data_IF_535078368691
#
_entry.id   IF_535078368691
#
_cell.length_a   1.000
_cell.length_b   1.000
_cell.length_c   1.000
_cell.angle_alpha   90.00
_cell.angle_beta   90.00
_cell.angle_gamma   90.00
#
_symmetry.space_group_name_H-M   'P 1'
#
loop_
_entity.id
_entity.type
_entity.pdbx_description
1 polymer ?
#
# COMPACT_ATOMS: atom_id res chain seq x y z
N UNK A 1 -44.65 2.31 -13.68
CA UNK A 1 -43.83 2.08 -12.33
C UNK A 1 -42.13 2.04 -12.43
N UNK A 2 -41.53 1.60 -13.19
CA UNK A 2 -39.81 2.34 -12.93
C UNK A 2 -39.92 3.20 -13.27
N UNK A 3 -40.27 3.86 -14.53
CA UNK A 3 -40.48 5.81 -14.26
C UNK A 3 -41.58 6.49 -13.21
N UNK A 4 -42.45 5.84 -12.21
CA UNK A 4 -42.54 6.93 -11.17
C UNK A 4 -41.74 6.56 -10.23
N UNK A 5 -40.90 5.10 -10.41
CA UNK A 5 -39.93 5.00 -9.02
C UNK A 5 -38.74 6.09 -9.34
N UNK A 6 -38.47 5.88 -10.51
CA UNK A 6 -37.17 6.89 -11.31
C UNK A 6 -37.58 8.61 -11.18
N UNK A 7 -38.52 8.67 -11.16
CA UNK A 7 -39.41 9.99 -11.04
C UNK A 7 -39.08 10.62 -9.80
N UNK A 8 -39.66 9.85 -8.43
CA UNK A 8 -39.58 10.10 -7.03
C UNK A 8 -38.26 9.32 -6.87
N UNK A 9 -37.36 9.28 -7.57
CA UNK A 9 -35.83 9.35 -6.91
C UNK A 9 -35.08 10.67 -6.94
N UNK A 10 -35.91 11.60 -8.57
CA UNK A 10 -34.42 12.77 -8.91
C UNK A 10 -34.46 13.86 -7.52
N UNK A 11 -33.30 13.92 -7.54
CA UNK A 11 -32.81 15.08 -6.68
C UNK A 11 -33.64 16.63 -6.61
N UNK A 12 -33.97 16.71 -5.36
CA UNK A 12 -34.64 18.15 -5.30
C UNK A 12 -35.98 18.09 -5.62
N UNK A 13 -36.60 17.36 -6.26
CA UNK A 13 -38.00 17.84 -7.05
C UNK A 13 -39.03 16.73 -5.73
N UNK A 14 -38.72 15.50 -4.89
CA UNK A 14 -39.47 15.52 -3.72
C UNK A 14 -38.50 15.34 -2.71
N UNK A 15 -39.72 15.30 -1.54
CA UNK A 15 -39.19 15.01 0.11
C UNK A 15 -38.37 13.75 -0.12
N UNK A 16 -36.91 14.22 0.76
CA UNK A 16 -36.26 13.66 1.42
C UNK A 16 -36.68 11.88 1.64
N UNK A 17 -37.56 11.83 2.57
CA UNK A 17 -38.35 10.34 2.97
C UNK A 17 -38.98 9.26 2.25
N UNK A 18 -39.49 10.30 0.72
CA UNK A 18 -40.00 9.93 -0.54
C UNK A 18 -38.56 9.31 -1.28
N UNK A 19 -37.79 10.36 -1.41
CA UNK A 19 -36.45 10.26 -2.78
C UNK A 19 -36.06 8.30 -1.75
N UNK A 20 -35.74 8.71 -0.61
CA UNK A 20 -34.98 8.00 0.23
C UNK A 20 -35.87 6.27 -0.04
N UNK A 21 -36.77 6.43 -0.17
CA UNK A 21 -37.55 5.18 -0.06
C UNK A 21 -37.64 4.70 -1.85
N UNK A 22 -37.75 5.46 -2.91
CA UNK A 22 -37.93 5.47 -4.43
C UNK A 22 -36.14 4.61 -4.53
N UNK A 23 -35.07 5.31 -3.55
CA UNK A 23 -33.91 4.82 -3.79
C UNK A 23 -33.95 3.46 -3.45
N UNK A 24 -34.22 3.23 -2.22
CA UNK A 24 -34.47 1.72 -1.64
C UNK A 24 -35.18 0.87 -2.28
N UNK A 25 -36.20 1.46 -3.38
CA UNK A 25 -36.73 -0.11 -3.89
C UNK A 25 -35.96 0.23 -5.20
N UNK A 26 -35.14 0.61 -5.76
CA UNK A 26 -34.19 1.03 -6.91
C UNK A 26 -32.78 0.16 -6.55
N UNK A 27 -32.24 0.27 -5.44
CA UNK A 27 -31.10 -0.74 -4.98
C UNK A 27 -31.18 -1.66 -4.74
N UNK A 28 -32.90 -2.51 -4.25
CA UNK A 28 -33.14 -3.57 -3.72
C UNK A 28 -33.28 -4.40 -5.52
N UNK A 29 -33.42 -3.68 -6.79
CA UNK A 29 -33.65 -4.24 -7.97
C UNK A 29 -32.37 -4.56 -8.48
N UNK A 30 -31.39 -3.74 -7.92
CA UNK A 30 -29.95 -4.02 -8.10
C UNK A 30 -29.69 -5.30 -7.95
N UNK A 31 -29.52 -5.34 -6.33
CA UNK A 31 -28.77 -6.13 -5.75
C UNK A 31 -29.32 -7.83 -6.08
N UNK A 32 -30.94 -7.52 -6.62
CA UNK A 32 -31.72 -8.82 -7.27
C UNK A 32 -31.25 -8.93 -8.03
N UNK A 33 -30.38 -8.40 -9.12
CA UNK A 33 -29.96 -8.39 -10.72
C UNK A 33 -31.31 -8.66 -11.57
N UNK A 34 -32.32 -7.72 -11.23
CA UNK A 34 -33.36 -7.18 -11.86
C UNK A 34 -33.33 -6.16 -12.49
N UNK A 35 -32.03 -5.51 -12.71
CA UNK A 35 -32.05 -4.29 -13.54
C UNK A 35 -32.37 -3.69 -14.49
N UNK A 36 -32.42 -4.80 -15.84
CA UNK A 36 -32.56 -4.48 -17.01
C UNK A 36 -33.87 -3.84 -16.80
N UNK A 37 -35.01 -4.27 -16.99
CA UNK A 37 -36.10 -3.08 -16.68
C UNK A 37 -36.08 -1.48 -16.67
N UNK A 38 -35.12 -1.46 -15.31
CA UNK A 38 -35.21 -0.25 -14.67
C UNK A 38 -33.66 0.57 -15.56
N UNK A 39 -32.57 0.06 -16.78
CA UNK A 39 -31.86 0.49 -17.38
C UNK A 39 -32.70 1.35 -18.37
N UNK A 40 -33.35 0.19 -19.08
CA UNK A 40 -34.36 0.31 -19.89
C UNK A 40 -35.32 2.04 -20.10
N UNK A 41 -35.82 2.10 -18.97
CA UNK A 41 -36.12 3.35 -18.43
C UNK A 41 -35.56 4.57 -17.95
N UNK A 42 -34.30 3.95 -17.26
CA UNK A 42 -33.43 5.23 -16.84
C UNK A 42 -32.88 5.81 -18.29
N UNK A 43 -32.60 5.04 -19.69
CA UNK A 43 -32.01 5.47 -20.79
C UNK A 43 -33.14 6.64 -21.25
N UNK A 44 -33.94 6.38 -20.94
CA UNK A 44 -34.58 7.49 -21.42
C UNK A 44 -34.81 9.17 -21.06
N UNK A 45 -34.16 9.21 -19.94
CA UNK A 45 -33.82 10.26 -19.39
C UNK A 45 -33.07 11.21 -20.01
N UNK A 46 -32.56 12.25 -19.80
CA UNK A 46 -31.57 13.49 -20.53
C UNK A 46 -30.71 13.01 -19.77
N UNK A 47 -29.09 13.31 -20.10
CA UNK A 47 -28.37 13.05 -20.03
C UNK A 47 -27.63 13.50 -18.62
N UNK A 48 -27.50 14.53 -18.40
CA UNK A 48 -27.71 15.51 -17.41
C UNK A 48 -28.24 14.27 -15.83
N UNK A 49 -29.57 13.65 -16.14
CA UNK A 49 -29.98 13.61 -14.91
C UNK A 49 -29.41 12.05 -15.18
N UNK A 50 -29.25 11.21 -15.55
CA UNK A 50 -28.56 9.96 -15.96
C UNK A 50 -26.98 10.05 -14.96
N UNK A 51 -26.80 11.29 -15.18
CA UNK A 51 -25.13 11.56 -14.66
C UNK A 51 -25.20 11.80 -13.10
N UNK A 52 -26.71 12.82 -12.49
CA UNK A 52 -26.38 13.59 -11.57
C UNK A 52 -26.89 11.61 -10.54
N UNK A 53 -27.95 10.93 -11.07
CA UNK A 53 -28.71 9.76 -10.45
C UNK A 53 -27.08 8.94 -10.12
N UNK A 54 -26.61 8.49 -11.49
CA UNK A 54 -25.21 7.90 -11.12
C UNK A 54 -24.29 8.01 -9.94
N UNK A 55 -23.82 9.65 -9.97
CA UNK A 55 -22.81 10.13 -9.00
C UNK A 55 -24.10 9.86 -7.52
N UNK A 56 -25.13 9.86 -7.28
CA UNK A 56 -25.97 9.63 -6.10
C UNK A 56 -25.48 8.33 -5.86
N UNK A 57 -25.70 7.62 -6.77
CA UNK A 57 -25.93 5.47 -6.52
C UNK A 57 -24.30 5.55 -6.10
N UNK A 58 -23.42 5.43 -6.64
CA UNK A 58 -21.56 5.45 -6.48
C UNK A 58 -21.49 5.70 -4.99
N UNK A 59 -21.68 7.41 -4.84
CA UNK A 59 -21.56 7.70 -3.60
C UNK A 59 -22.56 7.30 -2.33
N UNK A 60 -23.73 6.47 -2.73
CA UNK A 60 -24.27 5.69 -1.55
C UNK A 60 -23.32 4.26 -1.67
N UNK A 61 -22.79 4.55 -2.35
CA UNK A 61 -21.89 2.62 -2.24
C UNK A 61 -20.53 2.98 -1.84
N UNK A 62 -20.40 4.19 -1.49
CA UNK A 62 -18.89 4.60 -1.41
C UNK A 62 -17.92 3.20 -0.86
N UNK A 63 -17.24 2.57 -1.13
CA UNK A 63 -16.63 1.68 -0.52
C UNK A 63 -15.85 2.27 1.17
N UNK A 64 -15.00 3.14 0.91
CA UNK A 64 -14.26 3.72 1.94
C UNK A 64 -15.56 4.10 3.12
N UNK A 65 -16.14 5.09 2.47
CA UNK A 65 -17.49 5.12 4.28
C UNK A 65 -17.83 3.94 4.83
N UNK A 66 -18.35 2.94 3.58
CA UNK A 66 -19.01 1.23 4.00
C UNK A 66 -17.37 0.58 4.86
N UNK A 67 -16.29 0.64 4.69
CA UNK A 67 -15.72 -0.20 5.20
C UNK A 67 -15.41 1.18 6.89
N UNK A 68 -15.24 2.49 6.68
CA UNK A 68 -15.31 3.13 7.92
C UNK A 68 -16.44 3.04 9.43
N UNK A 69 -16.58 1.72 9.13
CA UNK A 69 -17.83 1.52 10.12
C UNK A 69 -18.83 2.47 10.50
N UNK A 70 -18.90 2.72 9.81
CA UNK A 70 -20.33 4.49 9.71
C UNK A 70 -21.71 3.73 9.61
N UNK A 71 -22.76 3.97 10.33
CA UNK A 71 -24.03 3.12 10.37
C UNK A 71 -24.37 3.23 9.31
N UNK A 72 -24.66 2.34 9.05
CA UNK A 72 -24.88 2.07 7.78
C UNK A 72 -26.36 2.22 7.22
N UNK A 73 -26.47 3.23 5.80
CA UNK A 73 -28.22 3.76 5.72
C UNK A 73 -29.32 2.84 5.53
N UNK A 74 -30.44 3.17 5.66
CA UNK A 74 -31.44 2.13 5.56
C UNK A 74 -31.40 1.26 3.88
N UNK A 75 -30.83 2.40 2.96
CA UNK A 75 -30.65 1.99 1.46
C UNK A 75 -29.14 0.89 1.32
N UNK A 76 -28.70 1.46 2.13
CA UNK A 76 -27.31 0.08 1.82
C UNK A 76 -27.68 -1.35 2.50
N UNK A 77 -28.62 -1.11 3.88
CA UNK A 77 -29.09 -2.35 4.34
C UNK A 77 -30.32 -2.87 3.31
N UNK A 78 -30.97 -2.23 2.85
CA UNK A 78 -31.79 -3.00 2.28
C UNK A 78 -31.03 -3.59 0.64
N UNK A 79 -30.17 -2.52 0.17
CA UNK A 79 -29.59 -3.53 -1.27
C UNK A 79 -28.87 -4.87 -0.88
N UNK A 80 -28.08 -4.79 0.32
CA UNK A 80 -27.72 -5.89 1.37
C UNK A 80 -28.59 -7.22 1.25
N UNK A 81 -29.55 -6.84 2.23
CA UNK A 81 -30.50 -7.89 2.00
C UNK A 81 -31.36 -8.35 0.86
N UNK A 82 -31.46 -7.54 -0.13
CA UNK A 82 -31.64 -7.98 -1.71
C UNK A 82 -30.36 -8.76 -2.42
N UNK A 83 -28.85 -8.92 -2.54
CA UNK A 83 -28.00 -9.69 -2.85
C UNK A 83 -28.20 -10.67 -2.19
N UNK A 84 -28.06 -11.97 -3.42
CA UNK A 84 -28.18 -12.82 -3.47
C UNK A 84 -26.82 -13.83 -2.45
N UNK A 85 -27.08 -14.96 -1.51
CA UNK A 85 -26.26 -15.42 -0.64
C UNK A 85 -25.12 -16.26 -1.95
N UNK A 86 -25.56 -16.39 -3.08
CA UNK A 86 -24.50 -17.37 -3.99
C UNK A 86 -23.51 -16.15 -4.91
N UNK A 87 -23.80 -14.88 -4.76
CA UNK A 87 -22.82 -13.89 -5.05
C UNK A 87 -21.59 -13.95 -4.58
N UNK A 88 -20.45 -13.49 -5.56
CA UNK A 88 -19.10 -13.98 -4.93
C UNK A 88 -18.61 -12.56 -4.45
N UNK A 89 -19.43 -11.48 -4.47
CA UNK A 89 -18.53 -9.97 -4.15
C UNK A 89 -20.55 -9.41 -3.99
N UNK A 90 -20.68 -8.52 -2.54
CA UNK A 90 -21.87 -7.68 -2.84
C UNK A 90 -21.93 -6.85 -3.66
N UNK A 91 -21.02 -5.85 -4.41
CA UNK A 91 -21.42 -5.25 -5.45
C UNK A 91 -20.93 -5.87 -6.18
N UNK A 92 -21.02 -6.72 -7.05
CA UNK A 92 -21.07 -7.87 -8.74
C UNK A 92 -22.72 -6.88 -9.10
N UNK A 93 -24.28 -6.86 -8.36
CA UNK A 93 -24.81 -6.57 -8.92
C UNK A 93 -24.54 -5.17 -9.40
N UNK A 94 -24.38 -4.68 -8.72
CA UNK A 94 -24.15 -3.31 -8.91
C UNK A 94 -23.04 -2.65 -9.74
N UNK A 95 -22.23 -3.46 -9.89
CA UNK A 95 -21.34 -3.16 -11.41
C UNK A 95 -21.81 -3.61 -12.62
N UNK A 96 -22.25 -4.51 -12.66
CA UNK A 96 -22.91 -5.32 -13.37
C UNK A 96 -24.44 -4.14 -14.46
N UNK A 97 -25.15 -3.58 -13.25
CA UNK A 97 -25.87 -2.78 -13.39
C UNK A 97 -25.29 -1.49 -14.64
N UNK A 98 -24.31 -1.11 -13.76
CA UNK A 98 -22.95 -0.15 -14.32
C UNK A 98 -22.78 -0.50 -15.62
N UNK A 99 -22.44 -1.51 -16.07
CA UNK A 99 -22.46 -2.33 -17.55
C UNK A 99 -23.42 -1.64 -18.43
N UNK A 100 -24.85 -2.43 -18.14
CA UNK A 100 -26.03 -2.29 -18.31
C UNK A 100 -26.20 -0.68 -18.88
N UNK A 101 -26.13 0.46 -17.84
CA UNK A 101 -26.46 1.54 -18.57
C UNK A 101 -25.51 2.00 -19.20
N UNK A 102 -23.97 1.83 -19.24
CA UNK A 102 -22.50 2.46 -19.72
C UNK A 102 -23.47 1.91 -21.90
N UNK A 103 -23.49 0.53 -21.77
CA UNK A 103 -24.16 -0.09 -22.87
C UNK A 103 -25.15 0.78 -23.35
N UNK A 104 -25.92 1.13 -23.01
CA UNK A 104 -27.47 1.86 -23.56
C UNK A 104 -27.38 2.90 -23.31
N UNK A 105 -26.59 3.91 -22.54
CA UNK A 105 -26.74 5.38 -23.25
C UNK A 105 -25.02 5.84 -23.87
N UNK A 106 -24.81 6.74 -24.44
CA UNK A 106 -24.22 8.23 -24.22
C UNK A 106 -22.49 7.93 -23.49
N UNK A 107 -22.03 7.65 -23.21
CA UNK A 107 -21.47 7.25 -22.22
C UNK A 107 -20.47 8.46 -21.37
N UNK A 108 -21.05 9.82 -20.89
CA UNK A 108 -20.77 10.61 -20.16
C UNK A 108 -19.99 10.01 -19.02
N UNK A 109 -18.68 9.70 -19.01
CA UNK A 109 -17.76 8.90 -17.88
C UNK A 109 -17.40 9.77 -16.73
N UNK A 110 -17.85 11.08 -16.38
CA UNK A 110 -17.58 11.58 -15.90
C UNK A 110 -18.00 11.99 -14.48
N UNK A 111 -19.15 10.68 -14.20
CA UNK A 111 -19.53 11.29 -12.56
C UNK A 111 -19.44 10.06 -11.84
N UNK A 112 -18.40 10.08 -11.08
CA UNK A 112 -18.47 9.27 -9.96
C UNK A 112 -18.20 7.83 -9.85
N UNK A 113 -17.93 7.76 -11.55
CA UNK A 113 -17.73 5.73 -11.87
C UNK A 113 -16.37 5.50 -11.69
N UNK A 114 -15.51 6.66 -11.90
CA UNK A 114 -13.92 6.12 -12.50
C UNK A 114 -13.57 6.37 -11.13
N UNK A 115 -14.00 7.62 -9.76
CA UNK A 115 -14.11 7.06 -8.58
C UNK A 115 -14.11 6.69 -7.74
N UNK A 116 -15.28 5.62 -7.84
CA UNK A 116 -16.24 4.47 -7.21
C UNK A 116 -14.61 3.19 -7.95
N UNK A 117 -14.65 2.86 -8.90
CA UNK A 117 -13.35 2.28 -9.80
C UNK A 117 -12.61 2.09 -8.28
N UNK A 118 -11.60 3.54 -8.54
CA UNK A 118 -10.78 3.89 -8.05
C UNK A 118 -11.02 3.73 -6.59
N UNK A 119 -12.13 3.87 -5.80
CA UNK A 119 -11.80 3.26 -4.32
C UNK A 119 -12.11 1.47 -4.23
N UNK A 120 -12.55 0.96 -5.19
CA UNK A 120 -12.63 -0.43 -5.04
C UNK A 120 -11.05 -0.86 -5.38
N UNK A 121 -10.24 -0.25 -6.24
CA UNK A 121 -9.23 -0.91 -6.50
C UNK A 121 -8.15 -0.31 -5.21
N UNK A 122 -8.54 1.12 -4.48
CA UNK A 122 -7.47 1.24 -3.49
C UNK A 122 -7.95 -0.14 -2.16
N UNK A 123 -8.92 -0.63 -2.07
CA UNK A 123 -10.07 -1.62 -1.42
C UNK A 123 -9.07 -2.68 -1.76
N UNK A 124 -8.39 -3.16 -2.69
CA UNK A 124 -8.06 -4.38 -2.98
C UNK A 124 -9.60 -5.03 -3.01
N UNK A 125 -10.73 -4.55 -4.01
CA UNK A 125 -12.04 -5.52 -4.10
C UNK A 125 -12.36 -5.62 -2.87
N UNK A 126 -12.41 -5.32 -1.37
CA UNK A 126 -12.45 -5.91 0.08
C UNK A 126 -13.91 -5.39 -0.39
N UNK A 127 -14.96 -6.17 0.55
CA UNK A 127 -16.29 -6.20 0.49
C UNK A 127 -16.80 -5.59 1.68
N UNK A 128 -17.17 -4.58 1.41
CA UNK A 128 -17.28 -3.38 3.01
C UNK A 128 -18.64 -4.02 3.35
N UNK A 129 -19.65 -4.60 2.80
CA UNK A 129 -21.01 -5.22 2.80
C UNK A 129 -20.86 -6.77 3.89
N UNK A 130 -20.20 -7.21 3.61
CA UNK A 130 -19.55 -8.91 4.28
C UNK A 130 -19.96 -8.97 5.69
N UNK A 131 -21.03 -8.91 6.07
CA UNK A 131 -20.70 -9.66 7.90
C UNK A 131 -19.31 -10.55 8.56
N UNK A 132 -19.76 -11.56 7.83
CA UNK A 132 -17.88 -12.02 8.00
C UNK A 132 -16.95 -11.88 6.99
N UNK A 133 -15.38 -11.22 7.45
CA UNK A 133 -14.70 -11.21 6.07
C UNK A 133 -13.89 -12.84 5.89
N UNK A 134 -14.39 -13.04 4.70
CA UNK A 134 -14.13 -14.10 4.24
C UNK A 134 -12.41 -14.84 4.43
N UNK A 135 -12.12 -15.94 4.89
CA UNK A 135 -11.06 -16.18 5.28
C UNK A 135 -10.39 -16.47 3.89
N UNK A 136 -11.39 -16.60 2.76
CA UNK A 136 -10.94 -16.82 1.40
C UNK A 136 -10.25 -15.54 0.68
N UNK A 137 -9.47 -15.62 0.01
CA UNK A 137 -8.40 -14.95 -0.96
C UNK A 137 -9.27 -15.00 -2.60
N UNK A 138 -10.22 -15.94 -2.59
CA UNK A 138 -10.96 -16.33 -4.00
C UNK A 138 -12.11 -15.43 -4.51
N UNK A 139 -12.83 -14.86 -3.36
CA UNK A 139 -13.84 -13.32 -3.89
C UNK A 139 -13.22 -12.37 -4.69
N UNK A 140 -12.56 -11.82 -4.64
CA UNK A 140 -11.28 -11.17 -5.49
C UNK A 140 -10.98 -11.39 -6.77
N UNK A 141 -11.44 -12.50 -7.35
CA UNK A 141 -11.13 -12.17 -8.79
C UNK A 141 -12.72 -11.96 -9.55
N UNK A 142 -13.52 -12.33 -9.02
CA UNK A 142 -14.75 -12.38 -9.64
C UNK A 142 -15.31 -10.46 -9.65
N UNK A 143 -15.41 -9.67 -9.09
CA UNK A 143 -15.13 -8.65 -9.03
C UNK A 143 -14.65 -7.60 -9.53
N UNK A 144 -13.18 -8.07 -9.57
CA UNK A 144 -12.51 -7.58 -10.13
C UNK A 144 -12.57 -7.83 -12.03
N UNK A 145 -12.73 -8.99 -11.79
CA UNK A 145 -13.10 -8.95 -13.49
C UNK A 145 -14.72 -8.39 -14.13
N UNK A 146 -15.24 -7.85 -13.28
CA UNK A 146 -16.35 -7.39 -13.74
C UNK A 146 -15.97 -5.82 -13.73
N UNK A 147 -15.13 -5.35 -12.74
CA UNK A 147 -14.51 -4.03 -12.71
C UNK A 147 -13.64 -3.40 -14.33
N UNK A 148 -13.10 -4.76 -14.52
CA UNK A 148 -12.09 -4.93 -16.08
C UNK A 148 -13.11 -4.59 -16.68
N UNK A 149 -14.06 -5.51 -17.00
CA UNK A 149 -15.16 -5.49 -18.11
C UNK A 149 -15.85 -3.85 -18.24
N UNK A 150 -16.44 -3.89 -17.23
CA UNK A 150 -16.25 -2.04 -17.38
C UNK A 150 -15.09 -1.03 -17.46
N UNK A 151 -14.38 -1.16 -17.50
CA UNK A 151 -12.88 -0.47 -17.69
C UNK A 151 -12.97 -0.53 -19.25
N UNK A 152 -13.27 -1.47 -19.62
CA UNK A 152 -13.05 -2.61 -21.17
C UNK A 152 -14.44 -1.63 -22.03
N UNK A 153 -15.62 -1.75 -21.51
CA UNK A 153 -16.87 -1.22 -22.15
C UNK A 153 -16.32 0.46 -22.23
N UNK A 154 -16.11 1.16 -20.92
CA UNK A 154 -15.38 2.81 -20.66
C UNK A 154 -14.30 2.50 -21.97
N UNK A 155 -13.30 2.31 -22.29
CA UNK A 155 -12.43 2.46 -22.95
C UNK A 155 -12.89 2.15 -24.48
N UNK A 156 -13.65 1.76 -25.00
CA UNK A 156 -14.30 1.57 -26.16
C UNK A 156 -15.16 2.66 -26.44
N UNK A 157 -15.79 3.57 -25.96
CA UNK A 157 -16.45 4.54 -26.15
C UNK A 157 -15.38 5.93 -26.83
N UNK A 158 -16.26 7.18 -27.14
CA UNK A 158 -15.36 7.95 -28.23
C UNK A 158 -14.79 8.85 -27.30
N UNK A 159 -15.12 9.11 -25.97
CA UNK A 159 -14.49 9.90 -24.69
C UNK A 159 -13.93 9.34 -24.02
N UNK A 160 -13.88 7.81 -24.16
CA UNK A 160 -13.36 6.42 -23.03
C UNK A 160 -11.97 6.72 -22.87
N UNK A 161 -10.94 6.77 -23.91
CA UNK A 161 -9.78 6.41 -23.92
C UNK A 161 -8.92 7.59 -23.04
N UNK A 162 -10.14 9.00 -23.46
CA UNK A 162 -9.47 10.09 -23.19
C UNK A 162 -9.36 10.36 -21.35
N UNK A 163 -10.81 9.86 -21.11
CA UNK A 163 -10.92 10.10 -19.91
C UNK A 163 -10.05 8.64 -18.86
N UNK A 164 -9.83 7.98 -19.20
CA UNK A 164 -9.38 7.05 -18.60
C UNK A 164 -8.09 7.15 -18.34
N UNK A 165 -7.32 8.01 -19.55
CA UNK A 165 -5.48 8.25 -19.60
C UNK A 165 -6.04 9.39 -18.23
N UNK A 166 -6.65 10.91 -18.17
CA UNK A 166 -6.65 11.34 -17.64
C UNK A 166 -7.14 11.44 -16.05
N UNK A 167 -7.61 10.08 -15.65
CA UNK A 167 -8.06 9.37 -14.83
C UNK A 167 -6.58 8.85 -13.33
N UNK A 168 -6.87 9.29 -12.31
CA UNK A 168 -5.85 8.70 -11.30
C UNK A 168 -5.65 7.24 -11.23
N UNK A 169 -6.55 6.80 -11.57
CA UNK A 169 -7.31 4.80 -11.30
C UNK A 169 -5.81 4.63 -12.34
N UNK A 170 -5.81 4.92 -13.85
CA UNK A 170 -4.72 4.44 -14.92
C UNK A 170 -3.78 4.52 -15.02
N UNK A 171 -2.51 5.69 -14.16
CA UNK A 171 -1.53 5.78 -13.48
C UNK A 171 -0.96 4.98 -12.15
N UNK A 172 -2.12 4.93 -11.38
CA UNK A 172 -1.89 4.41 -10.19
C UNK A 172 -2.41 2.85 -10.08
N UNK A 173 -2.91 2.25 -10.89
CA UNK A 173 -3.45 0.49 -10.73
C UNK A 173 -3.03 0.13 -11.86
N UNK A 174 -3.49 0.36 -13.09
CA UNK A 174 -3.04 -0.14 -14.16
C UNK A 174 -1.52 -0.55 -14.29
N UNK A 175 -1.13 -2.13 -14.84
CA UNK A 175 -0.01 -2.89 -15.69
C UNK A 175 -0.68 -3.99 -15.51
N UNK A 176 -2.31 -4.40 -15.74
CA UNK A 176 -2.73 -5.68 -16.28
C UNK A 176 -2.65 -5.75 -17.58
N UNK A 177 -2.29 -6.78 -17.95
CA UNK A 177 -1.94 -7.50 -19.13
C UNK A 177 -3.31 -7.11 -20.33
N UNK A 178 -4.56 -7.31 -20.00
CA UNK A 178 -5.96 -6.78 -20.71
C UNK A 178 -6.31 -5.54 -20.92
N UNK A 179 -5.30 -4.02 -20.56
CA UNK A 179 -5.90 -2.78 -20.11
C UNK A 179 -4.38 -2.65 -20.75
N UNK A 180 -4.34 -2.85 -22.31
CA UNK A 180 -3.32 -2.87 -23.05
C UNK A 180 -2.49 -0.99 -22.65
N UNK A 181 -3.43 -0.11 -21.99
CA UNK A 181 -3.24 1.49 -22.56
C UNK A 181 -2.26 1.40 -21.35
N UNK A 182 -1.26 0.83 -20.37
CA UNK A 182 -0.18 1.52 -19.75
C UNK A 182 1.07 1.20 -20.65
N UNK A 183 1.24 0.28 -21.05
CA UNK A 183 2.58 -0.06 -22.19
C UNK A 183 2.73 1.84 -22.89
N UNK A 184 1.91 2.74 -22.97
CA UNK A 184 2.08 4.02 -23.83
C UNK A 184 2.25 4.94 -23.18
N UNK A 185 1.89 4.78 -21.67
CA UNK A 185 2.52 6.01 -20.44
C UNK A 185 3.82 6.34 -20.90
N UNK A 186 4.56 7.64 -21.38
CA UNK A 186 5.52 7.91 -21.53
C UNK A 186 5.67 8.65 -19.56
N UNK A 187 6.84 8.30 -18.81
CA UNK A 187 7.30 8.29 -17.08
C UNK A 187 6.19 8.09 -16.49
N UNK A 188 5.70 6.97 -16.61
CA UNK A 188 4.42 6.51 -15.77
C UNK A 188 4.67 6.47 -14.46
N UNK A 189 5.77 6.33 -13.90
CA UNK A 189 6.48 6.50 -12.55
C UNK A 189 6.42 7.67 -12.12
N UNK A 190 6.66 8.91 -13.00
CA UNK A 190 6.77 10.41 -12.65
C UNK A 190 5.37 10.31 -12.01
N UNK A 191 4.31 10.49 -13.36
CA UNK A 191 3.32 10.53 -13.34
C UNK A 191 2.37 9.89 -12.15
N UNK A 192 2.77 9.11 -11.53
CA UNK A 192 2.27 8.17 -10.82
C UNK A 192 2.22 8.77 -9.28
N UNK A 193 3.65 9.46 -9.19
CA UNK A 193 3.89 10.25 -7.88
C UNK A 193 2.78 11.02 -7.80
N UNK A 194 2.74 12.13 -8.75
CA UNK A 194 1.95 13.15 -8.73
C UNK A 194 0.61 12.90 -9.26
N UNK A 195 0.44 11.81 -9.12
CA UNK A 195 -1.59 11.03 -9.08
C UNK A 195 -1.51 11.05 -7.72
N UNK A 196 -0.90 10.43 -6.92
CA UNK A 196 -0.67 10.53 -4.93
C UNK A 196 -1.20 11.86 -4.38
N UNK A 197 -0.65 12.99 -4.75
CA UNK A 197 -1.01 14.18 -4.77
C UNK A 197 -2.00 14.63 -4.62
N UNK A 198 -2.62 13.95 -5.95
CA UNK A 198 -4.11 15.01 -6.40
C UNK A 198 -5.01 14.03 -5.78
N UNK A 199 -4.87 12.35 -5.40
CA UNK A 199 -6.11 11.80 -5.00
C UNK A 199 -6.45 11.65 -3.59
N UNK A 200 -7.52 11.85 -3.15
CA UNK A 200 -8.49 11.69 -2.04
C UNK A 200 -6.74 10.91 -1.18
N UNK A 201 -6.73 11.82 -0.11
CA UNK A 201 -5.37 10.89 1.08
C UNK A 201 -6.47 9.68 1.35
N UNK A 202 -7.47 9.24 1.69
CA UNK A 202 -8.17 8.51 2.35
C UNK A 202 -8.13 6.78 1.35
N UNK A 203 -7.69 7.43 0.12
CA UNK A 203 -7.07 6.31 -1.06
C UNK A 203 -5.56 5.52 -0.14
N UNK A 204 -5.22 6.33 0.61
CA UNK A 204 -3.36 5.84 0.88
C UNK A 204 -3.25 4.77 2.00
N UNK A 205 -4.28 5.17 2.75
CA UNK A 205 -4.17 3.89 3.80
C UNK A 205 -4.68 2.63 3.42
N UNK A 206 -6.08 2.34 2.56
CA UNK A 206 -6.32 1.48 1.72
C UNK A 206 -5.19 0.86 0.62
N UNK A 207 -4.14 1.98 -0.17
CA UNK A 207 -3.10 1.55 -0.91
C UNK A 207 -2.23 0.45 0.06
N UNK A 208 -1.89 1.17 1.07
CA UNK A 208 -0.73 0.31 2.22
C UNK A 208 -1.21 -0.82 2.60
N UNK A 209 -2.49 -0.83 3.24
CA UNK A 209 -2.95 -2.21 3.58
C UNK A 209 -3.23 -3.10 2.38
N UNK A 210 -3.93 -2.73 1.28
CA UNK A 210 -3.69 -3.92 0.15
C UNK A 210 -2.20 -4.39 -0.35
N UNK A 211 -1.90 -3.34 -0.62
CA UNK A 211 -0.35 -3.63 -1.02
C UNK A 211 0.50 -5.02 0.57
N UNK A 212 0.22 -4.21 1.94
CA UNK A 212 0.80 -5.37 3.19
C UNK A 212 -0.04 -6.83 2.61
N UNK A 213 -1.35 -6.99 2.56
CA UNK A 213 -2.23 -8.16 2.04
C UNK A 213 -0.78 -8.80 0.81
N UNK A 214 -1.05 -8.29 0.37
CA UNK A 214 -0.86 -8.77 -0.82
C UNK A 214 0.91 -9.15 -0.72
N UNK A 215 1.91 -8.23 -0.25
CA UNK A 215 3.24 -8.66 0.01
C UNK A 215 3.05 -9.74 1.20
N UNK A 216 1.93 -10.44 2.15
CA UNK A 216 1.72 -11.69 2.60
C UNK A 216 1.26 -12.76 1.78
N UNK A 217 0.37 -12.84 1.01
CA UNK A 217 0.73 -13.50 -0.12
C UNK A 217 1.15 -14.00 -0.73
N UNK A 218 2.28 -14.81 -0.08
CA UNK A 218 3.76 -15.24 -0.55
C UNK A 218 3.51 -16.40 -2.18
N UNK A 219 1.97 -17.00 -2.00
CA UNK A 219 1.41 -17.71 -3.29
C UNK A 219 1.00 -17.31 -4.78
N UNK A 220 1.05 -15.72 -4.73
CA UNK A 220 1.13 -15.09 -5.56
C UNK A 220 2.10 -15.19 -6.50
N UNK A 221 2.40 -15.58 -7.68
CA UNK A 221 3.34 -14.31 -8.67
C UNK A 221 3.13 -13.37 -8.87
N UNK A 222 3.95 -12.36 -8.75
CA UNK A 222 3.79 -10.74 -8.93
C UNK A 222 4.79 -10.67 -9.93
N UNK A 223 4.38 -9.85 -10.85
CA UNK A 223 4.79 -9.43 -12.10
C UNK A 223 6.08 -8.36 -11.83
N UNK A 224 7.35 -8.41 -12.29
CA UNK A 224 8.52 -7.45 -11.93
C UNK A 224 7.97 -5.81 -12.06
N UNK A 225 7.33 -5.29 -12.90
CA UNK A 225 6.05 -4.22 -13.24
C UNK A 225 5.45 -3.75 -11.34
N UNK A 226 5.13 -4.49 -11.40
CA UNK A 226 3.90 -4.61 -10.10
C UNK A 226 4.44 -4.23 -8.76
N UNK A 227 5.77 -5.16 -8.77
CA UNK A 227 6.75 -4.70 -7.37
C UNK A 227 7.60 -3.57 -7.43
N UNK A 228 7.96 -2.90 -8.78
CA UNK A 228 8.34 -1.82 -8.63
C UNK A 228 7.21 -0.74 -8.46
N UNK A 229 5.80 -0.68 -9.03
CA UNK A 229 4.92 -0.03 -8.22
C UNK A 229 4.59 0.22 -6.86
N UNK A 230 4.84 -1.28 -6.37
CA UNK A 230 4.74 -1.12 -4.64
C UNK A 230 5.83 -0.44 -4.41
N UNK A 231 7.25 -0.51 -4.66
CA UNK A 231 8.27 0.27 -4.27
C UNK A 231 8.29 1.17 -4.41
N UNK A 232 7.46 2.63 -5.49
CA UNK A 232 7.41 3.80 -5.36
C UNK A 232 6.58 4.14 -4.47
N UNK A 233 5.20 3.45 -4.23
CA UNK A 233 3.96 4.05 -3.23
C UNK A 233 4.71 3.91 -2.12
N UNK A 234 5.36 2.81 -1.77
CA UNK A 234 6.29 2.52 -0.05
C UNK A 234 7.40 3.79 -0.01
N UNK A 235 8.13 4.05 -0.65
CA UNK A 235 8.78 4.68 -0.43
C UNK A 235 8.67 6.31 -0.24
N UNK A 236 7.68 6.60 -1.66
CA UNK A 236 6.85 7.60 -1.66
C UNK A 236 6.36 8.01 -0.30
N UNK A 237 5.50 7.03 0.31
CA UNK A 237 4.39 7.28 1.65
C UNK A 237 5.50 7.13 2.84
N UNK A 238 6.12 6.75 2.92
CA UNK A 238 7.04 6.29 3.95
C UNK A 238 7.72 7.43 3.97
N UNK A 239 8.82 8.38 3.00
CA UNK A 239 9.14 9.13 2.74
C UNK A 239 8.48 10.55 2.64
N UNK A 240 7.47 10.68 2.72
CA UNK A 240 6.87 11.89 2.14
C UNK A 240 6.58 12.88 3.61
N UNK A 241 6.74 14.15 4.22
CA UNK A 241 6.53 15.15 4.73
C UNK A 241 4.81 15.61 4.87
N UNK A 242 4.59 14.98 3.61
CA UNK A 242 2.74 15.60 3.35
C UNK A 242 1.87 14.42 3.86
N UNK A 243 2.11 13.11 4.45
CA UNK A 243 1.29 11.92 4.93
C UNK A 243 1.26 11.72 6.36
N UNK A 244 0.31 12.01 6.79
CA UNK A 244 0.15 11.87 8.21
C UNK A 244 1.21 10.59 8.77
N UNK A 245 2.09 10.76 9.59
CA UNK A 245 3.27 10.29 10.49
C UNK A 245 2.85 8.73 10.74
N UNK A 246 1.43 8.29 11.21
CA UNK A 246 0.82 7.34 11.49
C UNK A 246 0.82 6.28 10.08
N UNK A 247 0.48 6.82 9.38
CA UNK A 247 0.57 6.78 7.79
C UNK A 247 1.85 6.23 7.45
N UNK A 248 2.52 7.01 7.16
CA UNK A 248 3.89 6.77 6.86
C UNK A 248 4.48 5.59 7.44
N UNK A 249 4.31 5.85 8.97
CA UNK A 249 4.66 4.17 9.80
C UNK A 249 3.91 3.37 9.59
N UNK A 250 2.91 3.45 8.66
CA UNK A 250 2.15 1.87 8.58
C UNK A 250 2.69 1.93 7.13
N UNK A 251 3.06 2.47 5.82
CA UNK A 251 3.89 2.48 5.08
C UNK A 251 5.21 1.73 5.08
N UNK A 252 6.32 2.41 6.12
CA UNK A 252 6.88 1.77 6.54
C UNK A 252 7.30 0.43 6.74
N UNK A 253 6.09 0.03 7.86
CA UNK A 253 5.78 -1.20 7.48
C UNK A 253 5.80 -2.06 6.92
N UNK A 254 4.79 -2.26 5.63
CA UNK A 254 4.49 -2.14 4.38
C UNK A 254 5.73 -2.83 3.78
N UNK A 255 6.89 -1.18 3.61
CA UNK A 255 8.03 -0.82 3.15
C UNK A 255 8.77 -2.78 3.66
N UNK A 256 9.44 -2.41 4.66
CA UNK A 256 9.94 -3.67 5.80
C UNK A 256 9.62 -4.76 5.01
N UNK A 257 8.66 -5.13 5.02
CA UNK A 257 7.85 -6.53 4.55
C UNK A 257 8.25 -6.74 2.72
N UNK A 258 8.11 -5.58 2.31
CA UNK A 258 8.38 -5.81 0.99
C UNK A 258 10.06 -6.30 0.38
N UNK A 259 11.11 -5.36 1.40
CA UNK A 259 12.43 -5.95 1.74
C UNK A 259 13.07 -7.02 1.92
N UNK A 260 12.35 -7.82 3.15
CA UNK A 260 12.43 -8.59 3.49
C UNK A 260 11.95 -9.65 2.25
N UNK A 261 10.85 -10.10 1.93
CA UNK A 261 10.06 -11.17 0.87
C UNK A 261 10.70 -10.87 -0.04
N UNK A 262 11.02 -9.79 -0.93
CA UNK A 262 11.27 -9.55 -2.55
C UNK A 262 12.99 -9.16 -3.01
N UNK A 263 13.99 -9.61 -1.47
CA UNK A 263 15.37 -9.03 -1.52
C UNK A 263 15.91 -8.34 -2.62
N UNK A 264 16.08 -9.39 -3.70
CA UNK A 264 16.44 -9.07 -5.18
C UNK A 264 15.73 -8.08 -6.04
N UNK A 265 14.45 -8.68 -6.02
CA UNK A 265 13.49 -7.97 -6.76
C UNK A 265 13.26 -6.56 -5.86
N UNK A 266 13.48 -6.68 -4.96
CA UNK A 266 12.64 -5.31 -4.18
C UNK A 266 14.32 -4.25 -4.36
N UNK A 267 15.38 -4.44 -4.15
CA UNK A 267 16.32 -3.73 -4.48
C UNK A 267 16.62 -3.42 -5.80
N UNK A 268 16.02 -4.18 -6.89
CA UNK A 268 15.53 -3.41 -8.27
C UNK A 268 14.90 -3.01 -8.33
N UNK A 269 13.68 -2.89 -7.75
CA UNK A 269 12.92 -2.50 -7.77
C UNK A 269 12.97 -0.58 -7.27
N UNK A 270 13.62 -0.80 -5.83
CA UNK A 270 14.43 0.51 -5.22
C UNK A 270 15.14 1.19 -5.95
N UNK A 271 15.79 0.33 -7.09
CA UNK A 271 16.72 1.32 -7.82
C UNK A 271 16.40 2.07 -9.28
N UNK A 272 15.31 0.77 -9.66
CA UNK A 272 14.55 1.70 -10.51
C UNK A 272 13.78 2.64 -10.11
N UNK A 273 13.36 3.07 -8.46
CA UNK A 273 13.09 4.46 -8.58
C UNK A 273 14.00 5.29 -8.12
N UNK A 274 15.22 4.90 -7.87
CA UNK A 274 16.47 5.83 -7.89
C UNK A 274 16.54 6.76 -9.05
N UNK A 275 16.65 5.90 -10.04
CA UNK A 275 17.18 6.10 -11.76
C UNK A 275 15.95 6.89 -12.01
N UNK A 276 14.57 6.57 -11.65
CA UNK A 276 13.69 7.73 -12.59
C UNK A 276 13.50 9.11 -12.21
N UNK A 277 13.86 9.41 -10.70
CA UNK A 277 14.01 10.40 -9.66
C UNK A 277 15.48 11.38 -9.50
N UNK A 278 15.07 12.74 -9.30
CA UNK A 278 16.01 13.19 -9.33
C UNK A 278 16.88 13.21 -7.91
N UNK A 279 18.25 13.66 -8.08
CA UNK A 279 18.86 12.80 -6.31
C UNK A 279 18.36 14.10 -5.00
N UNK A 280 17.96 15.11 -5.38
CA UNK A 280 17.36 15.95 -4.06
C UNK A 280 16.33 15.17 -3.80
N UNK A 281 15.44 15.03 -4.74
CA UNK A 281 13.95 14.42 -4.24
C UNK A 281 14.32 12.97 -3.69
N UNK A 282 15.12 12.30 -3.61
CA UNK A 282 15.74 10.64 -3.36
C UNK A 282 16.49 11.33 -1.90
N UNK A 283 16.94 11.75 -1.92
CA UNK A 283 17.95 12.32 -0.77
C UNK A 283 17.05 12.55 0.10
N UNK A 284 16.02 13.19 -0.18
CA UNK A 284 14.98 13.83 0.91
C UNK A 284 13.81 12.59 1.39
N UNK A 285 13.64 11.86 0.41
CA UNK A 285 12.46 10.79 1.06
C UNK A 285 13.18 9.81 1.70
N UNK A 286 14.94 9.50 1.38
CA UNK A 286 15.28 8.62 2.05
C UNK A 286 15.93 8.97 3.65
N UNK A 287 16.14 10.30 3.81
CA UNK A 287 16.31 10.97 5.28
C UNK A 287 15.15 10.90 5.65
N UNK A 288 13.89 10.89 5.42
CA UNK A 288 12.66 10.67 6.32
C UNK A 288 12.30 9.56 6.70
N UNK A 289 12.70 8.63 5.39
CA UNK A 289 13.05 7.07 6.12
C UNK A 289 13.85 6.78 7.69
N UNK A 290 14.88 7.71 6.84
CA UNK A 290 15.75 7.27 8.42
C UNK A 290 15.84 7.94 9.47
N UNK A 291 15.19 8.79 9.40
CA UNK A 291 14.26 10.08 10.83
C UNK A 291 13.46 8.87 10.92
N UNK A 292 12.95 8.69 10.45
CA UNK A 292 11.28 7.65 11.00
C UNK A 292 11.83 5.92 11.62
N UNK A 293 12.85 5.38 11.01
CA UNK A 293 13.57 4.17 11.41
C UNK A 293 14.74 5.01 13.18
N UNK A 294 15.20 5.95 12.72
CA UNK A 294 15.40 6.32 14.06
C UNK A 294 14.74 6.49 15.28
N UNK A 295 13.17 7.55 14.94
CA UNK A 295 12.36 7.28 15.81
C UNK A 295 11.41 5.77 16.24
N UNK A 296 11.67 5.13 15.66
CA UNK A 296 11.43 3.49 15.81
C UNK A 296 12.15 3.03 16.81
N UNK A 297 13.78 3.28 16.92
CA UNK A 297 14.49 2.89 17.42
C UNK A 297 14.55 2.99 18.98
N UNK A 298 14.35 4.85 18.76
CA UNK A 298 14.31 5.51 20.41
C UNK A 298 13.11 5.68 20.91
N UNK A 299 12.11 4.89 20.14
CA UNK A 299 10.69 4.81 20.65
C UNK A 299 10.21 6.33 21.12
N UNK A 300 8.78 6.35 21.86
CA UNK A 300 8.32 7.22 22.41
C UNK A 300 7.32 8.23 21.74
N UNK A 301 6.96 7.67 20.67
CA UNK A 301 6.00 8.70 20.09
C UNK A 301 4.48 7.44 19.64
N UNK A 302 3.55 8.01 20.06
CA UNK A 302 1.89 7.04 19.49
C UNK A 302 2.17 6.76 18.38
N UNK A 303 2.77 7.52 17.13
CA UNK A 303 2.81 7.46 15.62
C UNK A 303 3.90 5.76 15.48
N UNK A 304 4.76 5.43 16.27
CA UNK A 304 5.97 4.76 16.27
C UNK A 304 4.80 2.84 16.44
N UNK A 305 3.30 3.09 17.10
CA UNK A 305 2.89 2.14 17.85
C UNK A 305 2.09 1.38 16.52
N UNK A 306 1.87 2.44 14.91
CA UNK A 306 1.55 2.20 14.03
C UNK A 306 2.50 1.01 13.26
N UNK A 307 3.29 0.70 13.20
CA UNK A 307 4.37 0.06 13.12
C UNK A 307 4.31 -1.13 13.39
N UNK A 308 3.90 -1.56 14.58
CA UNK A 308 3.87 -2.93 15.14
C UNK A 308 2.25 -3.49 15.30
N UNK A 309 2.46 -4.85 15.04
CA UNK A 309 1.19 -5.57 15.02
C UNK A 309 1.46 -6.45 16.69
N UNK A 310 0.16 -7.29 16.67
CA UNK A 310 0.24 -7.76 17.79
C UNK A 310 0.99 -8.79 18.35
N UNK A 311 1.43 -9.67 16.51
CA UNK A 311 2.04 -10.90 16.92
C UNK A 311 3.26 -10.68 16.43
N UNK A 312 3.68 -9.61 16.22
CA UNK A 312 5.42 -8.83 16.69
C UNK A 312 6.42 -9.25 17.63
N UNK A 313 7.59 -9.61 16.92
CA UNK A 313 8.46 -10.37 18.33
C UNK A 313 8.45 -8.74 19.13
N UNK A 314 9.20 -9.10 20.58
CA UNK A 314 9.85 -7.55 21.15
C UNK A 314 11.20 -6.99 20.23
N UNK A 315 11.71 -7.94 19.59
CA UNK A 315 12.63 -7.67 18.55
C UNK A 315 12.78 -7.19 17.36
N UNK A 316 11.21 -7.00 16.75
CA UNK A 316 10.71 -6.66 15.44
C UNK A 316 11.26 -6.07 15.11
N UNK A 317 11.48 -4.55 15.92
CA UNK A 317 12.34 -3.30 15.38
C UNK A 317 13.49 -3.06 15.11
N UNK A 318 14.43 -4.14 15.88
CA UNK A 318 15.70 -4.26 15.09
C UNK A 318 15.85 -4.78 14.25
N UNK A 319 15.27 -6.01 13.82
CA UNK A 319 15.17 -6.85 12.85
C UNK A 319 14.85 -6.22 11.61
N UNK A 320 13.42 -4.93 11.59
CA UNK A 320 13.22 -4.34 10.68
C UNK A 320 14.30 -3.49 10.38
N UNK A 321 15.15 -2.87 10.93
CA UNK A 321 15.81 -1.88 10.85
C UNK A 321 17.21 -2.07 10.06
N UNK A 322 17.74 -3.27 10.64
CA UNK A 322 18.76 -4.40 9.81
C UNK A 322 18.32 -4.86 8.47
N UNK A 323 16.98 -5.04 8.11
CA UNK A 323 16.67 -5.35 7.17
C UNK A 323 16.93 -4.03 6.31
N UNK A 324 16.87 -3.23 6.45
CA UNK A 324 16.87 -1.67 5.92
C UNK A 324 18.25 -1.46 5.56
N UNK A 325 18.93 -1.70 6.62
CA UNK A 325 20.14 -1.37 6.44
C UNK A 325 21.34 -2.21 5.14
N UNK A 326 21.00 -3.79 5.35
CA UNK A 326 21.35 -4.52 4.81
C UNK A 326 20.75 -4.17 3.27
N UNK A 327 19.35 -4.31 2.93
CA UNK A 327 19.32 -3.90 1.76
C UNK A 327 19.46 -2.53 0.71
N UNK A 328 19.99 -1.09 1.65
CA UNK A 328 19.86 -0.37 1.35
C UNK A 328 22.02 -0.24 0.77
N UNK A 329 22.14 -1.06 1.93
CA UNK A 329 23.93 -1.24 1.62
C UNK A 329 24.25 -2.37 0.68
N UNK A 330 23.89 -3.52 0.54
CA UNK A 330 23.49 -3.89 -1.27
C UNK A 330 23.31 -3.41 -2.24
N UNK A 331 22.45 -2.42 -2.44
CA UNK A 331 22.11 -1.39 -3.62
C UNK A 331 23.49 -0.33 -3.46
N UNK A 332 24.00 -0.23 -2.30
CA UNK A 332 25.24 0.70 -2.27
C UNK A 332 26.41 0.40 -3.05
N UNK A 333 26.40 -0.90 -2.83
CA UNK A 333 27.77 -1.68 -2.77
C UNK A 333 27.86 -1.93 -5.02
N UNK A 334 27.12 -2.10 -5.29
CA UNK A 334 26.87 -2.20 -7.03
C UNK A 334 26.22 -0.80 -7.48
N UNK A 335 26.38 0.31 -6.85
CA UNK A 335 25.59 1.58 -7.46
C UNK A 335 26.23 2.77 -6.56
N UNK A 336 26.91 3.57 -7.44
CA UNK A 336 28.13 4.59 -6.37
C UNK A 336 26.61 5.67 -6.46
N UNK A 337 26.30 6.36 -7.56
CA UNK A 337 25.52 7.11 -7.32
C UNK A 337 24.38 6.93 -6.12
N UNK A 338 23.79 5.61 -5.40
CA UNK A 338 23.68 5.41 -4.07
C UNK A 338 24.06 5.40 -3.14
N UNK A 339 25.06 4.90 -2.91
CA UNK A 339 26.50 5.09 -1.73
C UNK A 339 26.33 6.72 -1.51
N UNK A 340 26.05 7.31 -2.98
CA UNK A 340 25.88 9.64 -1.80
C UNK A 340 24.61 9.16 -1.68
N UNK A 341 23.62 8.67 -1.72
CA UNK A 341 22.30 9.00 -1.23
C UNK A 341 22.02 8.58 -0.16
N UNK A 342 22.78 7.29 0.55
CA UNK A 342 22.91 6.75 1.94
C UNK A 342 23.95 7.70 2.84
N UNK A 343 25.12 7.93 2.17
CA UNK A 343 25.84 9.28 3.02
C UNK A 343 24.92 9.96 3.06
N UNK A 344 24.45 10.73 2.03
CA UNK A 344 23.69 12.06 2.33
C UNK A 344 22.25 11.74 3.45
N UNK A 345 21.98 10.94 3.13
CA UNK A 345 20.65 10.25 4.10
C UNK A 345 20.94 9.95 5.74
N UNK A 346 22.38 9.51 5.79
CA UNK A 346 22.76 9.36 6.59
C UNK A 346 22.49 8.34 7.23
N UNK A 347 22.15 7.21 6.12
CA UNK A 347 21.94 5.58 6.62
C UNK A 347 22.60 5.01 7.90
N UNK A 348 23.88 5.40 7.80
CA UNK A 348 25.11 4.63 8.44
C UNK A 348 24.60 4.90 9.78
N UNK A 349 23.97 6.22 10.03
CA UNK A 349 24.01 6.89 11.37
C UNK A 349 22.78 5.23 12.32
N UNK A 350 21.73 4.70 11.66
CA UNK A 350 21.34 3.88 11.96
C UNK A 350 22.20 2.97 12.70
N UNK A 351 23.06 2.28 12.69
CA UNK A 351 23.89 1.33 13.03
C UNK A 351 24.47 1.16 14.49
N UNK A 352 24.90 3.21 14.87
CA UNK A 352 25.08 3.39 16.39
C UNK A 352 23.86 2.79 17.07
N UNK A 353 22.95 3.24 16.87
CA UNK A 353 21.87 2.80 18.09
C UNK A 353 21.67 1.10 18.28
N UNK A 354 21.65 0.31 16.59
CA UNK A 354 21.84 -0.91 16.67
C UNK A 354 23.01 -1.85 17.59
N UNK A 355 23.71 -1.20 17.24
CA UNK A 355 25.33 -1.34 17.94
C UNK A 355 25.27 -1.45 19.59
N UNK A 356 25.02 -0.49 19.66
CA UNK A 356 24.76 -0.08 21.01
C UNK A 356 23.63 -0.45 21.73
N UNK A 357 22.34 -1.57 21.02
CA UNK A 357 21.22 -2.64 21.51
C UNK A 357 21.81 -3.96 21.63
N UNK A 358 22.84 -4.42 21.18
CA UNK A 358 23.37 -5.51 20.77
C UNK A 358 24.56 -5.78 21.53
N UNK A 359 25.17 -4.64 22.74
CA UNK A 359 26.03 -4.99 23.51
C UNK A 359 25.64 -4.85 24.82
N UNK A 360 24.21 -4.79 24.79
CA UNK A 360 23.45 -4.99 25.70
C UNK A 360 23.40 -7.21 25.93
N UNK A 361 23.82 -7.33 27.10
CA UNK A 361 23.68 -9.30 27.64
C UNK A 361 22.16 -9.33 27.72
N UNK A 362 21.74 -9.66 26.96
CA UNK A 362 20.84 -10.63 26.71
C UNK A 362 19.31 -10.74 25.35
N UNK A 363 20.10 -10.21 24.33
CA UNK A 363 19.18 -10.55 23.13
C UNK A 363 20.13 -11.49 21.97
N UNK A 364 19.93 -13.09 22.58
CA UNK A 364 20.68 -13.57 21.80
C UNK A 364 19.80 -15.03 21.28
N UNK A 365 18.55 -14.75 20.85
CA UNK A 365 17.62 -16.30 21.13
C UNK A 365 16.79 -15.92 20.01
N UNK A 366 16.67 -15.67 18.44
CA UNK A 366 15.04 -15.24 17.88
C UNK A 366 15.74 -15.41 16.08
N UNK A 367 14.55 -16.16 15.80
CA UNK A 367 14.47 -16.94 14.14
C UNK A 367 14.57 -15.65 13.00
N UNK A 368 15.63 -15.63 12.42
CA UNK A 368 15.68 -14.53 11.24
C UNK A 368 15.33 -15.73 10.64
N UNK A 369 14.29 -15.78 9.33
CA UNK A 369 14.21 -16.78 7.88
C UNK A 369 15.30 -16.36 7.40
N UNK A 370 16.10 -17.79 7.00
CA UNK A 370 17.86 -17.64 6.39
C UNK A 370 17.65 -18.00 4.88
N UNK A 371 17.43 -16.97 4.16
CA UNK A 371 16.80 -16.61 2.57
C UNK A 371 18.20 -15.62 2.25
N UNK A 372 18.70 -15.14 2.79
CA UNK A 372 19.74 -14.07 2.53
C UNK A 372 21.70 -15.23 2.40
N UNK A 373 22.14 -15.45 1.06
CA UNK A 373 22.98 -16.24 1.25
C UNK A 373 24.59 -15.58 1.00
N UNK A 374 25.25 -15.69 2.00
CA UNK A 374 26.45 -15.16 1.81
C UNK A 374 27.33 -15.43 0.34
N UNK A 375 27.78 -14.18 0.48
CA UNK A 375 28.54 -13.98 -1.06
C UNK A 375 30.15 -14.25 -0.20
N UNK A 376 31.18 -14.92 -0.76
CA UNK A 376 32.53 -15.28 -0.80
C UNK A 376 33.07 -14.40 -0.51
N UNK A 377 32.84 -12.94 -0.92
CA UNK A 377 33.84 -11.45 -1.02
C UNK A 377 33.42 -11.13 0.36
N UNK A 378 32.46 -11.46 1.18
CA UNK A 378 32.87 -10.88 3.02
C UNK A 378 33.46 -11.43 3.47
N UNK A 379 34.37 -12.20 3.45
CA UNK A 379 35.78 -12.80 4.11
C UNK A 379 36.76 -11.83 4.06
N UNK A 380 37.09 -11.36 3.22
CA UNK A 380 38.11 -10.16 3.22
C UNK A 380 37.50 -9.10 3.58
N UNK A 381 36.18 -8.51 3.61
CA UNK A 381 36.04 -7.26 4.62
C UNK A 381 36.08 -7.84 5.92
N UNK A 382 35.64 -8.54 6.62
CA UNK A 382 35.85 -8.90 8.16
C UNK A 382 37.50 -9.07 8.43
N UNK A 383 38.44 -9.30 7.39
CA UNK A 383 39.58 -9.06 7.96
C UNK A 383 39.90 -7.57 7.73
N UNK A 384 39.57 -7.05 6.87
CA UNK A 384 39.97 -5.27 6.70
C UNK A 384 38.67 -4.82 8.54
N UNK A 385 37.65 -5.42 8.62
CA UNK A 385 37.11 -5.01 9.99
C UNK A 385 38.21 -5.19 10.87
N UNK A 386 38.83 -6.73 10.88
CA UNK A 386 39.77 -6.88 12.50
C UNK A 386 41.07 -6.07 11.78
N UNK A 387 41.44 -5.50 10.66
CA UNK A 387 42.91 -4.54 10.72
C UNK A 387 42.70 -3.22 11.14
N UNK A 388 41.39 -3.28 11.31
CA UNK A 388 40.91 -1.66 11.53
C UNK A 388 40.45 -1.69 13.41
N UNK A 389 40.69 -2.71 13.85
CA UNK A 389 40.15 -3.35 15.21
C UNK A 389 38.64 -2.92 15.71
N UNK A 390 38.04 -3.19 14.53
CA UNK A 390 36.43 -3.00 14.50
C UNK A 390 35.54 -4.58 15.28
N UNK A 391 36.38 -5.42 15.20
CA UNK A 391 35.82 -6.52 15.43
C UNK A 391 35.13 -6.57 16.64
N UNK A 392 35.21 -5.75 17.78
CA UNK A 392 34.38 -6.37 18.85
C UNK A 392 32.75 -5.91 18.65
N UNK A 393 32.69 -5.01 17.56
CA UNK A 393 31.43 -4.55 16.81
C UNK A 393 30.63 -5.88 15.76
N UNK A 394 31.67 -7.09 15.87
CA UNK A 394 30.80 -7.92 15.20
C UNK A 394 30.13 -9.17 16.41
N UNK A 395 28.98 -9.74 16.26
CA UNK A 395 28.89 -10.94 16.76
C UNK A 395 29.60 -12.09 17.00
N UNK A 396 29.72 -12.46 18.44
CA UNK A 396 30.63 -13.64 18.00
C UNK A 396 29.78 -15.30 18.22
N UNK A 397 30.72 -15.85 17.34
CA UNK A 397 29.95 -16.90 16.58
C UNK A 397 30.38 -18.44 17.50
N UNK A 398 29.45 -18.03 19.31
CA UNK A 398 30.04 -18.67 20.16
C UNK A 398 28.38 -19.53 20.67
N UNK A 399 28.24 -20.49 19.97
CA UNK A 399 27.04 -21.27 20.66
C UNK A 399 25.60 -20.57 19.97
N UNK A 400 25.49 -19.72 19.12
CA UNK A 400 24.23 -19.52 18.74
C UNK A 400 23.74 -20.56 17.27
N UNK A 401 22.58 -20.87 16.81
CA UNK A 401 22.15 -21.43 15.50
C UNK A 401 22.96 -20.97 14.28
N UNK A 402 23.43 -21.36 13.81
CA UNK A 402 24.62 -20.76 12.51
C UNK A 402 24.27 -19.63 11.93
N UNK A 403 22.91 -19.68 11.62
CA UNK A 403 22.53 -19.26 10.50
C UNK A 403 21.76 -17.54 10.83
N UNK A 404 21.65 -17.49 12.02
CA UNK A 404 21.10 -15.87 12.54
C UNK A 404 22.24 -14.78 12.68
N UNK A 405 22.94 -15.38 13.51
CA UNK A 405 24.46 -14.94 13.52
C UNK A 405 25.20 -14.19 12.33
N UNK A 406 25.75 -15.62 11.39
CA UNK A 406 25.79 -15.44 10.19
C UNK A 406 24.94 -13.72 9.51
N UNK A 407 23.61 -13.88 9.27
CA UNK A 407 23.23 -12.88 8.80
C UNK A 407 23.09 -11.55 9.11
N UNK A 408 23.12 -11.75 10.48
CA UNK A 408 23.29 -10.14 11.28
C UNK A 408 24.66 -9.64 11.18
N UNK A 409 26.10 -10.47 11.21
CA UNK A 409 27.14 -10.26 10.73
C UNK A 409 27.07 -10.01 9.25
N UNK A 410 26.66 -10.69 8.57
CA UNK A 410 26.95 -9.86 6.90
C UNK A 410 26.31 -8.82 6.66
N UNK A 411 25.10 -8.54 7.44
CA UNK A 411 24.31 -7.34 7.52
C UNK A 411 25.80 -5.68 8.30
N UNK A 412 26.23 -5.93 9.06
CA UNK A 412 26.86 -5.35 9.73
C UNK A 412 28.59 -5.37 9.05
N UNK A 413 28.95 -6.15 8.70
CA UNK A 413 29.94 -6.68 7.58
C UNK A 413 29.94 -5.75 6.58
N UNK A 414 28.94 -5.75 5.37
CA UNK A 414 28.54 -4.82 4.35
C UNK A 414 28.27 -3.49 4.74
N UNK A 415 27.97 -2.97 5.94
CA UNK A 415 27.68 -1.79 5.99
C UNK A 415 28.83 -0.94 6.58
N UNK A 416 29.46 -1.68 7.02
CA UNK A 416 31.08 -1.29 7.63
C UNK A 416 31.59 -1.34 6.08
N UNK A 417 32.05 -2.50 5.02
CA UNK A 417 32.56 -2.06 3.86
C UNK A 417 32.09 -0.61 3.21
N UNK A 418 30.76 0.13 3.47
CA UNK A 418 30.51 1.29 3.07
C UNK A 418 30.87 2.50 3.62
N UNK A 419 30.98 2.35 5.26
CA UNK A 419 31.38 3.05 6.10
C UNK A 419 33.21 3.56 5.63
N UNK A 420 33.57 2.37 5.29
CA UNK A 420 35.48 2.19 5.04
C UNK A 420 35.58 2.99 3.62
N UNK A 421 34.65 2.57 3.17
CA UNK A 421 34.66 3.50 1.93
C UNK A 421 34.32 4.79 1.43
N UNK A 422 34.25 5.33 3.20
CA UNK A 422 33.63 6.64 2.80
C UNK A 422 34.68 7.78 2.64
N UNK A 423 35.96 7.42 3.02
CA UNK A 423 37.46 8.44 3.03
C UNK A 423 37.14 9.33 4.24
N UNK A 424 36.02 9.73 4.63
CA UNK A 424 36.15 10.85 5.63
C UNK A 424 35.95 10.48 7.03
N UNK A 425 37.40 10.80 7.65
CA UNK A 425 37.78 10.20 9.35
C UNK A 425 36.64 10.72 10.25
N UNK A 426 35.08 11.21 9.64
CA UNK A 426 34.15 11.76 10.30
C UNK A 426 33.78 10.85 11.62
N UNK A 427 33.65 11.36 13.09
CA UNK A 427 33.52 10.93 13.93
C UNK A 427 31.64 9.83 14.46
N UNK A 428 31.61 9.33 14.29
CA UNK A 428 29.91 8.80 14.52
C UNK A 428 29.31 10.20 15.41
N UNK A 429 28.12 10.18 14.86
CA UNK A 429 27.06 11.76 15.35
C UNK A 429 27.20 11.28 17.10
N UNK A 430 27.99 12.17 17.91
CA UNK A 430 28.07 12.67 19.14
C UNK A 430 26.86 12.36 20.11
N UNK A 431 25.14 12.67 19.46
CA UNK A 431 24.65 13.23 20.15
C UNK A 431 23.16 12.12 19.88
N UNK A 432 22.71 11.31 20.70
CA UNK A 432 21.53 10.51 20.97
C UNK A 432 21.64 9.56 22.58
N UNK A 433 22.24 10.15 23.18
CA UNK A 433 21.87 9.86 24.91
C UNK A 433 20.88 9.99 25.23
N UNK A 434 19.86 8.75 25.14
CA UNK A 434 18.28 9.08 26.25
C UNK A 434 18.65 7.41 26.73
N UNK A 435 18.39 6.87 27.67
CA UNK A 435 18.52 5.73 28.23
C UNK A 435 16.75 5.35 27.85
N UNK A 436 17.53 3.71 27.42
CA UNK A 436 16.34 3.04 26.74
C UNK A 436 15.77 1.97 27.33
N UNK A 437 15.46 2.10 28.63
CA UNK A 437 15.02 0.42 29.43
C UNK A 437 13.48 1.07 29.44
N UNK A 438 12.45 1.81 29.20
CA UNK A 438 11.41 1.73 29.67
C UNK A 438 10.15 2.34 27.90
N UNK A 439 10.19 1.26 27.09
CA UNK A 439 9.60 1.38 26.04
C UNK A 439 8.29 0.25 25.90
N UNK A 440 6.94 0.95 25.36
CA UNK A 440 5.50 0.09 25.96
C UNK A 440 5.89 -1.09 24.89
N UNK A 441 5.46 -2.64 25.25
CA UNK A 441 5.39 -3.56 24.18
C UNK A 441 4.57 -3.49 23.71
N UNK A 442 4.56 -4.01 22.55
CA UNK A 442 2.78 -3.93 21.51
C UNK A 442 1.68 -3.77 22.46
N UNK A 443 1.18 -2.74 22.32
CA UNK A 443 -0.08 -3.07 22.87
C UNK A 443 -1.37 -3.77 22.82
N UNK A 444 -1.75 -4.79 23.64
CA UNK A 444 -2.47 -5.52 23.58
C UNK A 444 -4.02 -5.14 22.40
N UNK A 445 -4.29 -3.99 21.96
CA UNK A 445 -5.30 -3.29 21.85
C UNK A 445 -5.20 -3.45 20.30
N UNK A 446 -4.25 -3.32 19.24
CA UNK A 446 -4.46 -3.56 17.68
C UNK A 446 -4.48 -4.64 17.34
N UNK A 447 -5.41 -5.50 16.68
CA UNK A 447 -5.90 -6.25 15.61
C UNK A 447 -5.81 -5.86 14.24
N UNK A 448 -5.58 -6.88 13.16
CA UNK A 448 -4.36 -6.58 12.17
C UNK A 448 -5.91 -5.60 11.14
N UNK A 449 -7.55 -5.98 11.74
CA UNK A 449 -8.45 -5.25 11.18
C UNK A 449 -8.19 -3.54 11.77
N UNK A 450 -8.10 -3.58 13.03
CA UNK A 450 -8.03 -2.51 13.59
C UNK A 450 -6.80 -1.50 13.48
N UNK A 451 -5.87 -2.11 12.85
CA UNK A 451 -4.48 -1.50 12.73
C UNK A 451 -5.01 -0.62 11.38
N UNK A 452 -5.39 -1.12 10.19
CA UNK A 452 -6.00 -0.67 9.22
C UNK A 452 -7.27 0.25 9.17
N UNK A 453 -7.94 0.27 9.61
CA UNK A 453 -9.48 0.76 9.92
C UNK A 453 -9.08 1.91 10.70
N UNK A 454 -8.56 2.05 11.64
CA UNK A 454 -8.29 3.67 12.74
C UNK A 454 -7.42 4.54 11.96
#
# INVERSE_FOLDING_TARGET
MYDDILELSRLGLYPDSIREKAITLLVVQIGSRQAVRLVQHLVQWPLIEINIFLSEMTSVFDPFKLSSGSEKSGIVSAYQDSVGNWEGHSFEPFIDFLCQVMQSSEPTLENGIMDFLLQLYATNFRDPLATIEPTGLRRESVLHAACNYLLGIISHTESGPDLVCKHPLYVIWSRQPRMAFTNSVQNRERRRMEMWQLVNKECIPWRIYSTFAMVLDWTRPSGELFLIDVAFDLLEFSGSNAIEPKISFRALRSLHMFLTRGSVQAQRSILSYLDLNDHEHCTNVMKQIVVRLSTLITGGTPETKMFFLRWDEDDFKNTAVLHFIHCFSNIAKGEARFLRFMLEANILGLLRPFLEIEGAPGIANHSVETWMVYEPTELTIVDLIRDRGLETYLPALVGEPPDYTVYRRSVLIQAFDIFLQREDHHPFPENLNSPWDALPNATEEWTYDSFWTS
#
